data_IF_328728370355
#
_entry.id   IF_328728370355
#
_cell.length_a   1.000
_cell.length_b   1.000
_cell.length_c   1.000
_cell.angle_alpha   90.00
_cell.angle_beta   90.00
_cell.angle_gamma   90.00
#
_symmetry.space_group_name_H-M   'P 1'
#
loop_
_entity.id
_entity.type
_entity.pdbx_description
1 polymer ?
#
# COMPACT_ATOMS: atom_id res chain seq x y z
N UNK A 1 -4.28 -9.05 31.87
CA UNK A 1 -2.63 -8.56 32.15
C UNK A 1 -1.84 -8.49 30.96
N UNK A 2 -2.45 -9.59 29.82
CA UNK A 2 -1.62 -9.49 28.47
C UNK A 2 -2.32 -8.11 27.55
N UNK A 3 -3.56 -7.88 27.97
CA UNK A 3 -3.86 -6.44 27.05
C UNK A 3 -3.25 -5.32 26.75
N UNK A 4 -2.34 -4.79 27.68
CA UNK A 4 -2.09 -3.61 28.05
C UNK A 4 -0.82 -3.13 27.34
N UNK A 5 0.02 -3.75 26.92
CA UNK A 5 1.47 -3.64 26.07
C UNK A 5 0.95 -3.70 24.58
N UNK A 6 0.28 -4.35 23.99
CA UNK A 6 -0.39 -4.01 22.80
C UNK A 6 -1.03 -2.86 22.10
N UNK A 7 -1.51 -2.33 22.88
CA UNK A 7 -2.07 -0.07 22.90
C UNK A 7 -1.36 0.43 23.68
N UNK A 8 -0.36 0.22 24.00
CA UNK A 8 0.92 1.42 24.42
C UNK A 8 0.97 2.50 23.37
N UNK A 9 1.24 2.17 22.35
CA UNK A 9 0.75 3.36 20.94
C UNK A 9 -0.11 4.13 20.87
N UNK A 10 -1.08 3.46 21.29
CA UNK A 10 -2.50 4.18 20.94
C UNK A 10 -3.52 5.07 21.97
N UNK A 11 -3.02 4.80 22.97
CA UNK A 11 -2.61 6.16 24.30
C UNK A 11 -2.26 7.36 24.12
N UNK A 12 -1.03 7.50 23.52
CA UNK A 12 -0.15 8.13 23.16
C UNK A 12 -0.33 8.65 22.00
N UNK A 13 -0.42 8.20 20.62
CA UNK A 13 -1.50 8.68 19.21
C UNK A 13 -2.49 9.64 19.79
N UNK A 14 -3.56 8.72 20.94
CA UNK A 14 -5.29 9.44 21.03
C UNK A 14 -4.73 10.61 22.17
N UNK A 15 -3.35 10.59 22.89
CA UNK A 15 -3.45 11.62 23.75
C UNK A 15 -2.91 13.12 22.96
N UNK A 16 -1.89 12.58 21.87
CA UNK A 16 -1.34 13.59 21.46
C UNK A 16 -2.91 14.41 19.92
N UNK A 17 -3.33 13.62 19.60
CA UNK A 17 -4.57 13.84 18.89
C UNK A 17 -5.51 14.59 18.85
N UNK A 18 -6.00 14.12 20.58
CA UNK A 18 -7.19 14.80 21.43
C UNK A 18 -6.89 16.25 21.88
N UNK A 19 -5.50 16.50 21.82
CA UNK A 19 -5.03 18.06 22.04
C UNK A 19 -5.18 19.05 21.26
N UNK A 20 -5.50 18.87 19.96
CA UNK A 20 -5.76 19.23 18.70
C UNK A 20 -7.17 19.00 18.11
N UNK A 21 -7.20 18.04 18.51
CA UNK A 21 -8.83 17.63 17.92
C UNK A 21 -9.78 17.09 18.78
N UNK A 22 -11.62 17.02 18.80
CA UNK A 22 -12.32 16.98 19.25
C UNK A 22 -12.81 15.11 19.10
N UNK A 23 -12.66 14.28 20.34
CA UNK A 23 -12.80 12.80 20.28
C UNK A 23 -13.64 12.07 19.22
N UNK A 24 -14.85 13.12 18.95
CA UNK A 24 -15.68 12.67 17.26
C UNK A 24 -14.60 12.88 16.37
N UNK A 25 -14.09 13.86 16.06
CA UNK A 25 -13.37 14.11 15.10
C UNK A 25 -12.08 13.42 14.92
N UNK A 26 -11.29 12.20 15.97
CA UNK A 26 -10.91 11.41 16.10
C UNK A 26 -11.06 10.38 15.56
N UNK A 27 -12.19 9.95 15.79
CA UNK A 27 -12.81 8.42 15.76
C UNK A 27 -13.17 8.38 14.63
N UNK A 28 -13.96 9.36 14.30
CA UNK A 28 -14.67 8.71 12.57
C UNK A 28 -14.02 9.18 11.89
N UNK A 29 -12.63 10.05 11.68
CA UNK A 29 -12.26 10.73 10.90
C UNK A 29 -10.90 10.32 10.91
N UNK A 30 -9.83 10.61 11.92
CA UNK A 30 -8.55 10.66 11.96
C UNK A 30 -8.07 8.84 11.83
N UNK A 31 -8.86 8.28 12.53
CA UNK A 31 -8.55 6.58 12.55
C UNK A 31 -8.56 6.01 11.59
N UNK A 32 -10.16 6.01 10.80
CA UNK A 32 -9.94 5.64 9.11
C UNK A 32 -9.12 6.18 8.26
N UNK A 33 -8.99 7.31 7.66
CA UNK A 33 -7.77 7.76 7.05
C UNK A 33 -6.73 7.41 7.12
N UNK A 34 -6.37 7.33 8.36
CA UNK A 34 -4.70 6.55 9.05
C UNK A 34 -4.92 4.99 8.45
N UNK A 35 -6.20 3.88 9.00
CA UNK A 35 -6.07 2.92 8.58
C UNK A 35 -6.11 2.46 6.99
N UNK A 36 -6.91 3.04 6.53
CA UNK A 36 -6.59 3.48 4.87
C UNK A 36 -4.90 3.68 4.53
N UNK A 37 -4.44 4.54 4.74
CA UNK A 37 -3.18 4.82 4.32
C UNK A 37 -2.38 4.18 4.66
N UNK A 38 -2.14 3.21 5.42
CA UNK A 38 -1.22 1.85 6.71
C UNK A 38 -1.97 1.00 5.62
N UNK A 39 -2.81 0.52 4.75
CA UNK A 39 -3.35 -0.69 4.21
C UNK A 39 -2.84 -0.42 2.61
N UNK A 40 -2.96 0.78 2.22
CA UNK A 40 -2.20 1.09 1.16
C UNK A 40 -0.75 1.09 0.72
N UNK A 41 -0.28 1.71 1.74
CA UNK A 41 1.26 2.09 2.05
C UNK A 41 1.60 0.06 2.17
N UNK A 42 1.31 -0.38 3.29
CA UNK A 42 1.43 -1.45 3.38
C UNK A 42 1.33 -2.81 2.29
N UNK A 43 0.06 -2.91 1.32
CA UNK A 43 -0.17 -3.39 -0.05
C UNK A 43 1.24 -3.03 -1.25
N UNK A 44 1.20 -1.69 -1.14
CA UNK A 44 2.01 -1.25 -1.94
C UNK A 44 3.57 -1.97 -2.01
N UNK A 45 4.51 -1.65 -0.53
CA UNK A 45 5.28 -2.44 0.29
C UNK A 45 5.21 -3.82 -0.45
N UNK A 46 4.51 -4.72 -0.17
CA UNK A 46 4.36 -5.92 -0.38
C UNK A 46 4.23 -6.26 -2.23
N UNK A 47 3.59 -5.37 -2.97
CA UNK A 47 3.58 -5.84 -4.38
C UNK A 47 4.98 -5.13 -4.66
N UNK A 48 5.41 -4.69 -4.13
CA UNK A 48 6.96 -4.40 -4.89
C UNK A 48 8.22 -5.40 -4.46
N UNK A 49 7.99 -5.76 -3.20
CA UNK A 49 8.69 -6.53 -2.92
C UNK A 49 8.29 -8.03 -3.28
N UNK A 50 7.22 -8.59 -3.70
CA UNK A 50 6.12 -9.41 -4.58
C UNK A 50 7.11 -9.81 -5.65
N UNK A 51 7.21 -8.66 -6.78
CA UNK A 51 7.69 -8.49 -7.98
C UNK A 51 9.47 -8.91 -7.84
N UNK A 52 9.81 -8.75 -6.60
CA UNK A 52 11.16 -8.98 -6.40
C UNK A 52 11.66 -10.32 -6.27
N UNK A 53 10.54 -10.98 -5.71
CA UNK A 53 10.55 -12.46 -5.25
C UNK A 53 10.91 -13.18 -6.63
N UNK A 54 9.36 -12.87 -7.16
CA UNK A 54 9.01 -13.22 -8.69
C UNK A 54 10.03 -14.04 -9.54
N UNK A 55 10.98 -12.65 -9.53
CA UNK A 55 12.13 -12.65 -10.08
C UNK A 55 13.06 -13.12 -9.51
N UNK A 56 13.37 -13.63 -8.73
CA UNK A 56 14.28 -14.28 -7.59
C UNK A 56 14.04 -15.72 -7.74
N UNK A 57 12.85 -16.06 -7.90
CA UNK A 57 12.22 -17.33 -7.81
C UNK A 57 12.10 -17.52 -9.40
N UNK A 58 11.51 -17.59 -9.87
CA UNK A 58 12.16 -17.18 -11.42
C UNK A 58 13.67 -17.68 -12.12
N UNK A 59 14.24 -16.89 -11.32
CA UNK A 59 15.53 -17.40 -12.13
C UNK A 59 16.41 -18.34 -11.17
N UNK A 60 15.88 -19.01 -9.69
CA UNK A 60 16.20 -19.81 -9.36
C UNK A 60 15.83 -21.48 -10.04
N UNK A 61 14.75 -20.70 -10.73
CA UNK A 61 13.95 -22.12 -11.15
C UNK A 61 14.76 -22.54 -12.71
N UNK A 62 15.11 -21.78 -13.47
CA UNK A 62 15.93 -21.61 -14.30
C UNK A 62 17.86 -21.64 -14.47
N UNK A 63 17.87 -22.14 -12.80
CA UNK A 63 19.45 -22.12 -12.42
C UNK A 63 20.22 -20.95 -12.74
N UNK A 64 19.68 -19.94 -12.61
CA UNK A 64 20.46 -18.58 -13.09
C UNK A 64 19.93 -17.49 -11.72
N UNK A 65 21.25 -16.87 -11.44
CA UNK A 65 21.18 -15.83 -10.21
C UNK A 65 20.41 -14.78 -10.61
N UNK A 66 19.11 -14.39 -9.96
CA UNK A 66 18.30 -13.51 -10.05
C UNK A 66 18.99 -11.91 -9.64
N UNK A 67 18.12 -11.00 -9.63
CA UNK A 67 19.15 -9.28 -9.63
C UNK A 67 19.77 -9.51 -8.48
N UNK A 68 20.76 -8.85 -9.28
CA UNK A 68 22.28 -8.72 -7.78
C UNK A 68 22.87 -7.71 -7.76
N UNK A 69 22.93 -6.73 -8.74
CA UNK A 69 23.25 -5.59 -8.75
C UNK A 69 23.09 -4.36 -8.46
N UNK A 70 21.42 -3.91 -8.10
CA UNK A 70 21.13 -2.55 -7.67
C UNK A 70 21.20 -2.77 -6.11
N UNK A 71 22.28 -2.56 -4.98
CA UNK A 71 21.91 -2.98 -3.69
C UNK A 71 22.63 -4.46 -3.42
N UNK A 72 22.41 -4.48 -2.05
CA UNK A 72 22.80 -5.92 -1.34
C UNK A 72 22.16 -6.54 -1.49
N UNK A 73 21.88 -7.79 -2.29
CA UNK A 73 21.08 -8.93 -3.08
C UNK A 73 20.24 -7.97 -4.28
N UNK A 74 20.37 -6.97 -4.83
CA UNK A 74 19.66 -6.70 -6.04
C UNK A 74 17.84 -5.97 -4.88
N UNK A 75 18.25 -5.88 -3.41
CA UNK A 75 16.91 -5.13 -2.88
C UNK A 75 16.47 -3.83 -2.90
N UNK A 76 17.49 -2.96 -4.04
CA UNK A 76 16.90 -2.01 -4.58
C UNK A 76 16.09 -1.85 -5.72
N UNK A 77 16.06 -3.39 -6.48
CA UNK A 77 15.63 -3.29 -7.57
C UNK A 77 14.08 -2.85 -8.10
N UNK A 78 13.26 -2.70 -6.90
CA UNK A 78 11.72 -2.50 -7.14
C UNK A 78 11.84 -0.56 -7.04
N UNK A 79 12.88 -0.63 -5.94
CA UNK A 79 12.76 1.06 -6.24
C UNK A 79 13.77 1.76 -7.63
N UNK A 80 14.44 1.25 -8.14
CA UNK A 80 15.09 1.53 -9.32
C UNK A 80 13.72 0.98 -10.32
N UNK A 81 13.47 0.04 -10.41
CA UNK A 81 12.17 -0.09 -11.20
C UNK A 81 10.83 0.83 -11.42
N UNK A 82 10.56 1.10 -10.16
CA UNK A 82 9.71 2.53 -9.72
C UNK A 82 9.98 3.59 -10.51
N UNK A 83 11.25 3.73 -10.16
CA UNK A 83 11.87 5.31 -10.72
C UNK A 83 11.90 5.68 -12.33
N UNK A 84 12.45 4.02 -12.37
CA UNK A 84 12.76 4.04 -13.84
C UNK A 84 10.52 4.15 -14.69
N UNK A 85 9.80 4.33 -14.11
CA UNK A 85 8.52 4.06 -14.45
C UNK A 85 7.71 5.54 -14.47
N UNK A 86 8.35 6.00 -13.22
CA UNK A 86 7.96 8.07 -13.20
C UNK A 86 8.63 8.42 -14.28
N UNK A 87 9.28 8.29 -14.54
CA UNK A 87 10.81 8.56 -15.16
C UNK A 87 10.41 8.73 -16.81
N UNK A 88 9.53 7.97 -17.25
CA UNK A 88 9.63 7.31 -18.68
C UNK A 88 8.52 8.03 -19.07
N UNK A 89 8.68 8.51 -20.21
CA UNK A 89 7.94 9.01 -21.22
C UNK A 89 6.44 8.56 -21.58
N UNK A 90 5.48 8.98 -21.07
CA UNK A 90 4.11 8.91 -21.67
C UNK A 90 3.62 9.05 -22.49
N UNK A 91 3.37 7.80 -23.60
CA UNK A 91 3.42 8.14 -25.23
C UNK A 91 1.91 8.05 -25.28
N UNK A 92 0.77 8.72 -25.50
CA UNK A 92 -0.44 8.40 -26.32
C UNK A 92 -0.24 8.19 -27.71
N UNK A 93 -1.21 7.13 -28.16
CA UNK A 93 -1.31 6.27 -29.52
C UNK A 93 -2.49 7.44 -29.90
N UNK A 94 -1.79 7.83 -31.40
CA UNK A 94 -2.31 8.96 -31.98
C UNK A 94 -4.13 8.35 -32.39
N UNK A 95 -4.18 7.43 -32.63
CA UNK A 95 -5.43 6.71 -33.46
C UNK A 95 -6.15 6.01 -32.03
N UNK A 96 -6.00 6.39 -30.86
CA UNK A 96 -6.56 6.06 -29.57
C UNK A 96 -7.67 7.24 -29.21
N UNK A 97 -8.68 6.24 -28.33
CA UNK A 97 -9.66 7.45 -27.54
C UNK A 97 -8.80 7.68 -26.27
N UNK A 98 -8.68 9.38 -26.13
CA UNK A 98 -8.02 9.96 -25.20
C UNK A 98 -8.49 9.81 -23.73
N UNK A 99 -9.97 9.47 -23.39
CA UNK A 99 -10.57 9.96 -22.92
C UNK A 99 -10.15 8.06 -21.93
N UNK A 100 -10.71 7.10 -22.48
CA UNK A 100 -10.73 5.77 -22.01
C UNK A 100 -9.58 5.60 -22.14
N UNK A 101 -8.23 5.96 -22.95
CA UNK A 101 -6.92 5.20 -22.70
C UNK A 101 -6.43 5.95 -21.27
N UNK A 102 -6.64 7.12 -21.00
CA UNK A 102 -6.45 8.15 -19.81
C UNK A 102 -6.84 7.61 -18.30
N UNK A 103 -8.22 6.88 -18.27
CA UNK A 103 -9.06 6.64 -17.54
C UNK A 103 -9.08 4.97 -16.90
N UNK A 104 -9.11 4.30 -18.48
CA UNK A 104 -8.91 2.95 -17.86
C UNK A 104 -7.69 2.37 -16.87
N UNK A 105 -6.36 2.81 -16.68
CA UNK A 105 -5.42 1.91 -15.59
C UNK A 105 -6.17 2.96 -14.23
N UNK A 106 -6.42 3.92 -14.15
CA UNK A 106 -7.59 4.87 -12.70
C UNK A 106 -8.56 3.52 -12.40
N UNK A 107 -9.56 3.03 -13.15
CA UNK A 107 -10.61 2.32 -13.09
C UNK A 107 -9.78 1.40 -12.28
N UNK A 108 -9.12 0.47 -12.98
CA UNK A 108 -8.65 -1.07 -12.73
C UNK A 108 -7.40 -0.68 -11.46
N UNK A 109 -6.72 0.11 -10.67
CA UNK A 109 -6.23 0.73 -9.73
C UNK A 109 -7.38 1.18 -8.54
N UNK A 110 -8.69 1.33 -8.94
CA UNK A 110 -9.02 1.64 -8.06
C UNK A 110 -9.98 0.48 -7.75
N UNK A 111 -10.78 -0.43 -8.77
CA UNK A 111 -11.46 -1.30 -8.40
C UNK A 111 -10.45 -2.74 -7.70
N UNK A 112 -9.00 -2.77 -7.75
CA UNK A 112 -8.33 -3.45 -7.14
C UNK A 112 -8.54 -3.19 -5.40
N UNK A 113 -8.20 -1.90 -5.00
CA UNK A 113 -8.44 -1.18 -3.51
C UNK A 113 -9.31 -1.14 -2.84
N UNK A 114 -10.45 -1.19 -3.65
CA UNK A 114 -12.27 -1.50 -3.22
C UNK A 114 -12.10 -3.00 -2.48
N UNK A 115 -11.75 -4.13 -2.93
CA UNK A 115 -11.26 -5.39 -2.29
C UNK A 115 -10.79 -5.39 -0.82
N UNK A 116 -9.58 -4.29 -0.53
CA UNK A 116 -9.06 -4.73 0.47
C UNK A 116 -9.95 -3.55 1.59
N UNK A 117 -11.07 -2.38 1.32
CA UNK A 117 -11.92 -2.37 2.10
C UNK A 117 -12.42 -2.73 2.49
N UNK A 118 -13.10 -4.30 2.31
CA UNK A 118 -13.78 -5.05 2.89
C UNK A 118 -12.95 -6.47 4.14
N UNK A 119 -11.46 -6.55 4.16
CA UNK A 119 -10.37 -7.17 5.05
C UNK A 119 -11.15 -6.44 6.27
N UNK A 120 -11.34 -7.39 6.89
CA UNK A 120 -11.07 -6.47 8.49
C UNK A 120 -9.61 -7.29 8.69
N UNK A 121 -8.93 -5.98 9.38
CA UNK A 121 -7.57 -5.99 9.64
C UNK A 121 -7.26 -5.95 11.03
N UNK A 122 -8.14 -5.94 11.74
CA UNK A 122 -8.24 -5.95 13.60
C UNK A 122 -9.17 -6.51 14.15
N UNK A 123 -9.55 -6.51 15.36
CA UNK A 123 -10.78 -6.79 16.00
C UNK A 123 -10.76 -5.46 16.94
N UNK A 124 -11.95 -5.20 16.96
CA UNK A 124 -12.34 -3.49 17.38
C UNK A 124 -11.90 -2.16 17.13
N UNK A 125 -10.82 -2.25 16.54
CA UNK A 125 -10.36 -1.23 16.16
C UNK A 125 -9.68 -1.08 14.29
N UNK A 126 -9.46 -2.12 13.79
CA UNK A 126 -9.25 -2.28 12.21
C UNK A 126 -10.08 -2.31 11.43
N UNK A 127 -11.35 -1.98 11.82
CA UNK A 127 -12.66 -1.96 11.07
C UNK A 127 -13.06 -0.41 10.51
N UNK A 128 -12.16 -0.65 8.90
CA UNK A 128 -12.67 0.24 8.01
C UNK A 128 -13.37 0.99 7.78
N UNK A 129 -14.90 -0.30 7.88
CA UNK A 129 -16.52 0.28 7.45
C UNK A 129 -17.28 -0.52 8.97
N UNK A 130 -17.80 -0.30 10.14
CA UNK A 130 -18.71 -1.31 10.30
C UNK A 130 -19.71 -1.15 9.31
N UNK A 131 -20.41 -2.00 9.35
CA UNK A 131 -21.25 -2.60 8.58
C UNK A 131 -22.84 -2.89 9.45
N UNK A 132 -22.52 -2.45 10.32
CA UNK A 132 -23.35 -2.57 11.67
C UNK A 132 -23.54 -1.50 12.63
#
# INVERSE_FOLDING_TARGET
>A
MKTLLLFAPLNLVDGLLLNFFSRETVNYVVWPFLQIGAVVTAVAVWALYATYLERKVSAFMQARLGPMRVGPWGLLQPIADAIKLLTKEDIQPDKADTYIFRFAPYISVAAAFIVFAVIPFAPDWGVITDIN
#
